data_IF_651401891726
#
_entry.id   IF_651401891726
#
_cell.length_a   1.000
_cell.length_b   1.000
_cell.length_c   1.000
_cell.angle_alpha   90.00
_cell.angle_beta   90.00
_cell.angle_gamma   90.00
#
_symmetry.space_group_name_H-M   'P 1'
#
loop_
_entity.id
_entity.type
_entity.pdbx_description
1 polymer ?
#
# COMPACT_ATOMS: atom_id res chain seq x y z
N UNK A 1 -23.85 10.74 -10.65
CA UNK A 1 -23.59 10.03 -9.56
C UNK A 1 -22.39 9.39 -8.87
N UNK A 2 -21.61 10.07 -8.58
CA UNK A 2 -20.20 9.68 -7.85
C UNK A 2 -20.46 8.49 -6.72
N UNK A 3 -20.49 7.58 -6.80
CA UNK A 3 -20.21 6.23 -5.59
C UNK A 3 -18.94 6.78 -4.73
N UNK A 4 -19.26 7.74 -3.67
CA UNK A 4 -18.55 7.62 -2.69
C UNK A 4 -18.13 5.87 -1.97
N UNK A 5 -16.79 5.46 -2.08
CA UNK A 5 -16.56 4.10 -1.49
C UNK A 5 -15.82 4.51 -0.11
N UNK A 6 -16.77 4.34 0.80
CA UNK A 6 -15.79 4.97 2.15
C UNK A 6 -15.36 3.49 2.31
N UNK A 7 -14.11 3.58 2.78
CA UNK A 7 -12.92 2.23 3.47
C UNK A 7 -13.89 1.91 4.77
N UNK A 8 -14.66 0.72 4.38
CA UNK A 8 -15.34 0.24 4.92
C UNK A 8 -14.48 -1.76 5.31
N UNK A 9 -14.28 -1.80 6.62
CA UNK A 9 -13.07 -3.43 6.74
C UNK A 9 -11.92 -3.42 5.99
N UNK A 10 -11.17 -3.12 6.48
CA UNK A 10 -10.04 -3.09 6.74
C UNK A 10 -9.70 -4.49 7.77
N UNK A 11 -10.36 -5.72 7.62
CA UNK A 11 -10.07 -6.98 7.74
C UNK A 11 -9.92 -6.59 9.19
N UNK A 12 -10.48 -6.27 10.19
CA UNK A 12 -9.65 -6.07 11.30
C UNK A 12 -9.19 -7.00 12.24
N UNK A 13 -7.44 -6.11 12.99
CA UNK A 13 -6.67 -6.84 13.83
C UNK A 13 -7.27 -7.95 14.68
N UNK A 14 -6.87 -9.14 14.48
CA UNK A 14 -7.32 -9.58 16.39
C UNK A 14 -5.95 -9.23 17.26
N UNK A 15 -6.83 -8.37 18.05
CA UNK A 15 -6.02 -8.14 19.42
C UNK A 15 -5.29 -9.44 19.93
N UNK A 16 -4.18 -9.97 19.98
CA UNK A 16 -3.88 -10.93 20.75
C UNK A 16 -2.36 -10.27 21.35
N UNK A 17 -2.39 -10.98 22.60
CA UNK A 17 -1.30 -10.44 23.44
C UNK A 17 -0.30 -10.14 22.77
N UNK A 18 0.61 -8.90 23.46
CA UNK A 18 1.89 -8.41 22.45
C UNK A 18 3.27 -9.40 23.07
N UNK A 19 3.67 -10.34 22.09
CA UNK A 19 5.01 -11.15 22.11
C UNK A 19 5.74 -9.79 21.49
N UNK A 20 7.25 -9.83 21.60
CA UNK A 20 8.57 -8.83 20.96
C UNK A 20 8.44 -9.59 19.78
N UNK A 21 8.00 -10.08 18.96
CA UNK A 21 8.75 -11.59 18.02
C UNK A 21 7.71 -11.38 16.43
N UNK A 22 6.52 -11.21 16.89
CA UNK A 22 5.46 -11.53 15.89
C UNK A 22 5.01 -10.28 14.92
N UNK A 23 5.46 -10.42 13.68
CA UNK A 23 5.45 -9.51 12.99
C UNK A 23 3.52 -9.97 12.29
N UNK A 24 2.47 -8.83 12.82
CA UNK A 24 1.64 -9.52 12.44
C UNK A 24 1.05 -8.35 11.38
N UNK A 25 0.76 -9.05 10.26
CA UNK A 25 0.00 -8.64 8.95
C UNK A 25 -0.39 -9.53 7.78
N UNK A 26 -0.72 -9.19 6.72
CA UNK A 26 -0.68 -9.49 5.63
C UNK A 26 0.13 -9.24 4.70
N UNK A 27 1.10 -10.67 4.67
CA UNK A 27 2.33 -10.28 4.20
C UNK A 27 3.25 -9.13 2.89
N UNK A 28 2.28 -9.25 1.94
CA UNK A 28 2.31 -8.18 0.85
C UNK A 28 2.44 -6.66 1.15
N UNK A 29 1.57 -6.34 2.34
CA UNK A 29 1.60 -4.91 2.84
C UNK A 29 2.37 -4.75 3.78
N UNK A 30 3.08 -5.63 4.20
CA UNK A 30 4.19 -5.31 5.30
C UNK A 30 5.38 -4.79 4.70
N UNK A 31 5.70 -3.60 5.34
CA UNK A 31 7.63 -3.18 4.82
C UNK A 31 8.22 -3.68 5.20
N UNK A 32 9.88 -3.95 3.85
CA UNK A 32 11.06 -4.51 4.05
C UNK A 32 11.55 -3.67 5.69
N UNK A 33 11.04 -2.70 6.40
CA UNK A 33 11.98 -1.90 7.44
C UNK A 33 10.72 -2.95 8.36
N UNK A 34 9.70 -3.01 8.60
CA UNK A 34 8.63 -3.39 9.80
C UNK A 34 9.48 -5.11 9.74
N UNK A 35 9.85 -5.84 8.54
CA UNK A 35 9.96 -7.15 8.37
C UNK A 35 11.42 -7.37 9.12
N UNK A 36 12.25 -6.32 9.43
CA UNK A 36 13.44 -5.92 9.84
C UNK A 36 13.87 -6.12 11.29
N UNK A 37 12.30 -5.94 11.67
CA UNK A 37 12.06 -5.62 13.26
C UNK A 37 12.39 -3.55 13.25
N UNK A 38 11.88 -2.85 12.65
CA UNK A 38 12.50 -1.74 12.86
C UNK A 38 11.00 -1.11 13.44
N UNK A 39 11.15 0.59 14.02
CA UNK A 39 9.36 0.74 14.55
C UNK A 39 8.89 0.80 13.38
N UNK A 40 7.05 1.08 13.50
CA UNK A 40 6.48 1.55 12.73
C UNK A 40 6.31 3.07 12.36
N UNK A 41 6.28 3.19 11.56
CA UNK A 41 6.41 5.05 10.66
C UNK A 41 4.69 4.97 10.07
N UNK A 42 4.57 6.24 9.63
CA UNK A 42 3.47 6.60 8.92
C UNK A 42 3.96 6.60 7.33
N UNK A 43 5.53 6.15 7.27
CA UNK A 43 5.73 5.60 5.59
C UNK A 43 5.17 4.47 5.76
N UNK A 44 5.18 3.30 6.16
CA UNK A 44 4.33 2.26 5.99
C UNK A 44 3.25 1.87 5.53
N UNK A 45 2.13 3.02 6.15
CA UNK A 45 1.18 2.99 5.60
C UNK A 45 0.66 3.59 4.26
N UNK A 46 2.06 4.56 3.97
CA UNK A 46 1.93 4.75 2.58
C UNK A 46 2.50 3.30 1.67
N UNK A 47 3.33 3.09 1.85
CA UNK A 47 3.59 1.71 1.04
C UNK A 47 2.36 0.43 0.94
N UNK A 48 1.78 0.52 2.05
CA UNK A 48 0.81 -0.37 2.05
C UNK A 48 -0.51 0.07 1.50
N UNK A 49 -0.85 1.54 1.57
CA UNK A 49 -1.51 2.12 0.12
C UNK A 49 -1.25 1.81 -1.45
N UNK A 50 -0.09 1.51 -1.51
CA UNK A 50 0.42 1.42 -2.70
C UNK A 50 -0.01 -0.42 -3.29
N UNK A 51 0.28 -1.14 -2.26
CA UNK A 51 -0.60 -2.29 -2.12
C UNK A 51 -2.14 -2.71 -2.80
N UNK A 52 -3.01 -1.62 -1.92
CA UNK A 52 -4.05 -1.40 -2.64
C UNK A 52 -4.48 -1.05 -3.44
N UNK A 53 -3.32 0.04 -3.94
CA UNK A 53 -3.87 0.71 -5.32
C UNK A 53 -3.23 -0.44 -6.54
N UNK A 54 -2.26 -1.29 -6.25
CA UNK A 54 -1.95 -2.58 -6.92
C UNK A 54 -3.28 -3.83 -6.76
N UNK A 55 -3.72 -3.66 -5.85
CA UNK A 55 -4.93 -4.65 -5.83
C UNK A 55 -6.35 -4.03 -7.04
N UNK A 56 -6.77 -2.89 -6.85
CA UNK A 56 -7.41 -1.98 -6.91
C UNK A 56 -7.12 -2.51 -8.82
N UNK A 57 -6.00 -2.45 -9.25
CA UNK A 57 -6.00 -2.29 -10.99
C UNK A 57 -5.99 -4.03 -11.37
N UNK A 58 -5.70 -4.74 -10.43
CA UNK A 58 -5.67 -6.63 -10.72
C UNK A 58 -6.54 -7.15 -10.45
N UNK A 59 -7.37 -6.66 -9.69
CA UNK A 59 -8.65 -7.60 -8.96
C UNK A 59 -8.15 -8.52 -8.34
N UNK A 60 -6.98 -8.72 -7.83
CA UNK A 60 -6.52 -9.35 -7.01
C UNK A 60 -5.64 -9.39 -5.72
N UNK A 61 -5.29 -9.82 -5.11
CA UNK A 61 -4.29 -9.88 -3.75
C UNK A 61 -1.99 -10.05 -4.47
N UNK A 62 -1.93 -9.04 -3.69
CA UNK A 62 -0.73 -8.93 -4.26
C UNK A 62 0.27 -9.94 -3.88
N UNK A 63 0.64 -10.73 -4.78
CA UNK A 63 1.25 -11.88 -4.61
C UNK A 63 0.62 -13.25 -4.33
N UNK A 64 -0.53 -13.04 -4.87
CA UNK A 64 -1.63 -14.14 -4.88
C UNK A 64 -1.24 -15.41 -5.51
N UNK A 65 -0.02 -15.65 -6.37
CA UNK A 65 0.63 -16.48 -7.66
C UNK A 65 1.85 -17.73 -6.44
N UNK A 66 1.86 -17.48 -5.45
CA UNK A 66 3.34 -17.91 -4.76
C UNK A 66 2.75 -17.61 -3.01
N UNK A 67 3.49 -18.33 -2.67
CA UNK A 67 3.06 -18.32 -1.12
C UNK A 67 3.78 -17.49 -0.13
N UNK A 68 2.91 -16.90 0.39
CA UNK A 68 3.61 -15.87 1.64
C UNK A 68 4.03 -16.71 2.91
N UNK A 69 5.16 -16.77 2.49
CA UNK A 69 6.29 -17.21 3.74
C UNK A 69 7.52 -16.22 3.89
N UNK A 70 8.33 -17.22 4.59
CA UNK A 70 9.70 -16.53 5.00
C UNK A 70 10.69 -15.78 3.79
N UNK A 71 10.32 -16.78 2.50
CA UNK A 71 10.92 -16.22 1.60
C UNK A 71 10.09 -15.09 0.54
N UNK A 72 9.19 -15.49 0.58
CA UNK A 72 8.46 -14.16 0.08
C UNK A 72 8.79 -12.63 0.78
N UNK A 73 9.19 -12.75 2.28
CA UNK A 73 9.36 -11.58 3.21
C UNK A 73 10.77 -11.27 3.04
N UNK A 74 11.41 -12.01 2.93
CA UNK A 74 13.01 -11.74 2.05
C UNK A 74 13.11 -10.92 0.86
N UNK A 75 12.46 -11.82 -0.34
CA UNK A 75 12.19 -11.16 -1.38
C UNK A 75 11.83 -9.54 -1.55
N UNK A 76 11.06 -9.41 -0.33
CA UNK A 76 9.81 -8.10 -0.43
C UNK A 76 11.55 -7.06 0.35
N UNK A 77 12.47 -7.82 1.13
CA UNK A 77 13.25 -6.92 2.06
C UNK A 77 14.38 -6.45 0.82
N UNK A 78 14.51 -7.51 -0.17
CA UNK A 78 15.00 -6.89 -1.08
C UNK A 78 14.57 -6.17 -2.73
N UNK A 79 13.44 -6.04 -2.12
CA UNK A 79 13.31 -4.83 -3.44
C UNK A 79 11.82 -5.43 -4.22
N UNK A 80 11.60 -6.84 -4.01
CA UNK A 80 10.68 -7.61 -4.73
C UNK A 80 9.76 -6.34 -5.17
N UNK A 81 8.52 -7.01 -5.95
CA UNK A 81 7.53 -5.79 -6.02
C UNK A 81 6.48 -6.59 -6.91
N UNK A 82 4.66 -6.30 -6.52
CA UNK A 82 3.83 -6.87 -7.83
C UNK A 82 4.31 -6.90 -9.36
N UNK A 83 4.21 -7.24 -10.44
CA UNK A 83 4.09 -7.20 -11.93
C UNK A 83 3.29 -6.22 -12.15
N UNK A 84 3.76 -4.86 -13.05
CA UNK A 84 2.74 -3.75 -13.42
C UNK A 84 1.84 -4.10 -14.71
N UNK A 85 0.34 -4.17 -14.26
CA UNK A 85 -0.60 -4.33 -15.34
C UNK A 85 -0.44 -3.96 -16.08
N UNK A 86 -0.53 -4.38 -17.71
CA UNK A 86 -0.82 -3.83 -18.62
C UNK A 86 -2.27 -2.88 -18.97
N UNK A 87 -1.54 -1.92 -19.68
CA UNK A 87 -2.60 -1.09 -19.63
C UNK A 87 -2.77 0.44 -18.78
N UNK A 88 -2.44 -0.10 -17.34
CA UNK A 88 -2.19 0.57 -16.09
C UNK A 88 -2.10 2.09 -16.54
N UNK A 89 -2.68 3.00 -16.34
CA UNK A 89 -2.01 4.64 -16.53
C UNK A 89 -1.03 5.05 -16.13
N UNK A 90 -0.07 5.92 -16.71
CA UNK A 90 1.40 6.08 -16.27
C UNK A 90 1.72 6.89 -15.12
N UNK A 91 0.34 7.69 -15.14
CA UNK A 91 0.55 8.53 -13.71
C UNK A 91 0.00 7.82 -12.29
N UNK A 92 -0.85 7.06 -12.33
CA UNK A 92 -1.07 5.74 -11.78
C UNK A 92 0.02 4.81 -11.61
N UNK A 93 1.15 4.30 -12.34
CA UNK A 93 2.32 3.45 -11.77
C UNK A 93 2.92 4.52 -10.98
N UNK A 94 3.45 5.31 -11.94
CA UNK A 94 4.28 6.68 -10.69
C UNK A 94 4.11 6.96 -10.12
N UNK A 95 2.76 7.27 -9.15
CA UNK A 95 1.93 7.56 -8.13
C UNK A 95 2.40 6.41 -7.02
N UNK A 96 1.72 4.94 -7.63
CA UNK A 96 2.29 3.48 -6.69
C UNK A 96 3.89 3.48 -6.78
N UNK A 97 4.64 3.62 -7.73
CA UNK A 97 5.82 3.14 -7.81
C UNK A 97 6.45 4.28 -6.50
N UNK A 98 6.38 5.42 -6.36
CA UNK A 98 6.41 6.88 -5.35
C UNK A 98 6.02 5.71 -4.03
N UNK A 99 4.67 5.65 -3.75
CA UNK A 99 4.07 4.88 -2.76
C UNK A 99 5.30 3.58 -2.02
N UNK A 100 5.38 2.74 -3.02
CA UNK A 100 6.25 1.58 -2.38
C UNK A 100 7.50 1.65 -2.70
N UNK A 101 8.40 2.78 -2.58
CA UNK A 101 9.55 2.65 -2.21
C UNK A 101 9.94 2.67 -1.56
N UNK A 102 11.64 1.83 -1.65
CA UNK A 102 12.53 0.83 -0.91
C UNK A 102 12.91 1.61 0.58
N UNK A 103 13.07 2.93 -0.18
CA UNK A 103 13.61 4.18 0.85
C UNK A 103 12.19 4.81 1.82
N UNK A 104 11.86 4.66 2.44
CA UNK A 104 10.72 4.97 3.82
C UNK A 104 10.90 6.74 3.14
N UNK A 105 11.67 7.58 3.33
CA UNK A 105 11.85 9.11 3.18
C UNK A 105 11.63 9.44 1.66
N UNK A 106 11.25 8.52 0.67
CA UNK A 106 11.16 8.88 -0.58
C UNK A 106 10.14 8.76 -0.90
N UNK A 107 8.76 8.06 0.14
CA UNK A 107 7.71 7.98 -0.12
C UNK A 107 6.95 9.25 0.22
N UNK A 108 5.60 9.42 -0.68
CA UNK A 108 5.05 10.69 -0.44
C UNK A 108 4.52 10.83 1.14
N UNK A 109 4.04 11.68 1.32
CA UNK A 109 3.28 12.18 2.61
C UNK A 109 1.62 12.03 2.13
N UNK A 110 0.69 12.09 2.63
CA UNK A 110 -0.79 11.63 2.84
C UNK A 110 -1.31 13.01 1.56
N UNK A 111 -0.83 14.19 2.11
CA UNK A 111 -0.91 15.40 1.14
C UNK A 111 -0.70 15.39 0.10
N UNK A 112 0.69 15.20 -0.56
CA UNK A 112 1.34 14.88 -1.84
C UNK A 112 0.50 14.08 -2.54
N UNK A 113 -0.23 12.72 -2.13
CA UNK A 113 -0.77 11.88 -2.63
C UNK A 113 -2.24 12.56 -3.18
N UNK A 114 -2.94 13.19 -1.99
CA UNK A 114 -4.17 13.90 -2.46
C UNK A 114 -3.78 15.11 -3.41
N UNK A 115 -3.13 15.60 -3.51
CA UNK A 115 -2.39 16.99 -4.26
C UNK A 115 -2.04 15.81 -6.00
N UNK A 116 -1.34 15.25 -6.20
CA UNK A 116 -1.71 14.24 -7.12
C UNK A 116 -2.60 13.89 -7.78
N UNK A 117 -3.77 13.02 -6.76
CA UNK A 117 -4.98 12.66 -7.72
C UNK A 117 -5.89 13.36 -7.81
N UNK A 118 -5.81 14.69 -7.32
CA UNK A 118 -6.72 15.74 -7.26
C UNK A 118 -6.29 16.17 -8.52
N UNK A 119 -4.88 16.43 -9.04
CA UNK A 119 -4.79 16.98 -9.93
C UNK A 119 -4.42 15.87 -11.82
N UNK A 120 -4.49 14.58 -11.46
CA UNK A 120 -4.94 13.56 -12.50
C UNK A 120 -5.72 12.89 -12.80
N UNK A 121 -6.90 13.17 -11.88
CA UNK A 121 -8.25 12.24 -11.96
C UNK A 121 -9.33 13.89 -11.84
N UNK A 122 -9.52 14.43 -13.75
CA UNK A 122 -10.05 15.82 -13.22
C UNK A 122 -11.63 14.62 -12.95
N UNK A 123 -12.35 15.25 -11.84
CA UNK A 123 -13.32 14.94 -11.42
C UNK A 123 -14.02 15.03 -10.05
N UNK A 124 -13.13 14.98 -9.23
CA UNK A 124 -13.03 14.70 -7.65
C UNK A 124 -13.54 16.46 -7.15
N UNK A 125 -14.72 16.59 -6.78
CA UNK A 125 -14.97 18.11 -6.12
C UNK A 125 -14.31 17.70 -4.46
N UNK A 126 -13.95 18.85 -3.36
CA UNK A 126 -13.53 18.81 -2.59
C UNK A 126 -14.26 17.86 -1.01
N UNK A 127 -15.36 17.70 -1.57
CA UNK A 127 -16.34 16.66 -0.82
C UNK A 127 -16.02 15.30 -0.48
N UNK A 128 -15.11 14.88 -1.65
CA UNK A 128 -15.41 13.65 -2.08
C UNK A 128 -14.04 12.85 -1.28
N UNK A 129 -13.24 13.15 -0.87
CA UNK A 129 -11.65 12.97 -0.46
C UNK A 129 -11.37 13.24 0.96
N UNK A 130 -12.67 12.67 1.87
CA UNK A 130 -12.13 12.39 3.46
C UNK A 130 -11.90 11.54 4.14
N UNK A 131 -10.38 11.16 4.33
CA UNK A 131 -9.68 10.15 5.14
C UNK A 131 -10.04 11.11 5.98
N UNK A 132 -10.98 11.05 6.90
CA UNK A 132 -11.11 11.30 8.39
C UNK A 132 -10.41 10.34 9.59
#
# INVERSE_FOLDING_TARGET
MGSILPISDLRLCKTIPFQKSDIYGVLPFVTSEVLRGEPYSFANDIYSFAMIMWEFISGVLPFDNQAHDFQLALDICKGKRPEIIENTPQCYINLMKRCWNMDPFKRPNTLEIITIIKRELPGGTDKDFVIT
#
